data_IF_143671769796
#
_entry.id   IF_143671769796
#
_cell.length_a   1.000
_cell.length_b   1.000
_cell.length_c   1.000
_cell.angle_alpha   90.00
_cell.angle_beta   90.00
_cell.angle_gamma   90.00
#
_symmetry.space_group_name_H-M   'P 1'
#
loop_
_entity.id
_entity.type
_entity.pdbx_description
1 polymer ?
#
# COMPACT_ATOMS: atom_id res chain seq x y z
N UNK A 1 11.95 -21.56 -1.51
CA UNK A 1 10.40 -20.02 -1.88
C UNK A 1 10.38 -19.31 -1.23
N UNK A 2 11.03 -18.57 -0.17
CA UNK A 2 11.31 -17.39 0.25
C UNK A 2 12.71 -16.77 -1.08
N UNK A 3 13.46 -17.72 -1.63
CA UNK A 3 14.42 -16.99 -2.06
C UNK A 3 14.33 -16.26 -3.48
N UNK A 4 13.05 -16.47 -4.23
CA UNK A 4 12.91 -15.35 -5.46
C UNK A 4 12.35 -14.12 -5.24
N UNK A 5 11.97 -13.86 -4.17
CA UNK A 5 11.39 -12.46 -3.67
C UNK A 5 12.21 -11.76 -2.63
N UNK A 6 13.44 -12.67 -2.52
CA UNK A 6 14.21 -11.62 -1.77
C UNK A 6 15.51 -11.22 -2.62
N UNK A 7 15.56 -12.19 -3.60
CA UNK A 7 16.53 -12.16 -4.66
C UNK A 7 16.01 -11.09 -5.82
N UNK A 8 15.01 -10.66 -5.96
CA UNK A 8 14.41 -9.91 -6.51
C UNK A 8 14.75 -8.25 -5.91
N UNK A 9 14.03 -8.38 -4.56
CA UNK A 9 14.07 -7.18 -3.79
C UNK A 9 15.27 -7.19 -3.96
N UNK A 10 16.68 -7.74 -3.39
CA UNK A 10 17.36 -7.22 -3.17
C UNK A 10 18.33 -6.15 -4.44
N UNK A 11 18.44 -6.73 -5.52
CA UNK A 11 18.66 -5.33 -6.74
C UNK A 11 18.02 -4.34 -6.98
N UNK A 12 17.20 -3.81 -5.57
CA UNK A 12 16.66 -2.19 -5.61
C UNK A 12 16.99 -1.85 -4.41
N UNK A 13 16.99 -0.38 -4.40
CA UNK A 13 17.52 0.24 -2.36
C UNK A 13 16.46 0.00 -2.03
N UNK A 14 16.65 0.43 -0.68
CA UNK A 14 15.49 0.08 0.43
C UNK A 14 15.81 1.52 1.08
N UNK A 15 15.07 2.17 1.64
CA UNK A 15 15.25 3.06 2.84
C UNK A 15 14.46 2.69 4.12
N UNK A 16 14.86 3.40 5.17
CA UNK A 16 13.90 3.47 6.21
C UNK A 16 13.04 3.55 6.40
N UNK A 17 11.65 2.49 7.20
CA UNK A 17 10.43 3.50 7.05
C UNK A 17 10.56 4.81 8.00
N UNK A 18 10.16 5.72 8.06
CA UNK A 18 10.03 6.89 8.78
C UNK A 18 9.66 6.36 10.15
N UNK A 19 9.88 7.28 11.51
CA UNK A 19 9.04 6.79 12.32
C UNK A 19 8.62 7.89 13.29
N UNK A 20 8.04 9.24 12.72
CA UNK A 20 7.79 10.53 13.36
C UNK A 20 6.30 11.11 13.46
N UNK A 21 5.51 9.85 13.17
CA UNK A 21 4.31 10.13 13.20
C UNK A 21 3.57 8.99 13.60
N UNK A 22 2.00 8.93 14.10
CA UNK A 22 1.46 7.51 14.02
C UNK A 22 1.41 6.88 12.91
N UNK A 23 1.09 7.34 11.87
CA UNK A 23 1.37 6.85 10.60
C UNK A 23 2.42 5.93 9.99
N UNK A 24 3.64 6.41 10.08
CA UNK A 24 5.15 6.02 10.56
C UNK A 24 5.12 4.47 11.63
N UNK A 25 4.72 4.86 12.70
CA UNK A 25 4.48 3.96 13.25
C UNK A 25 3.73 2.58 13.18
N UNK A 26 2.32 3.10 13.11
CA UNK A 26 1.46 1.65 12.31
C UNK A 26 1.79 0.85 10.62
N UNK A 27 2.63 1.64 9.80
CA UNK A 27 3.82 1.00 8.98
C UNK A 27 4.36 0.16 9.69
N UNK A 28 5.90 0.69 10.34
CA UNK A 28 6.56 0.11 11.40
C UNK A 28 6.19 -1.19 11.61
N UNK A 29 4.66 -0.95 12.68
CA UNK A 29 4.54 -1.93 13.26
C UNK A 29 3.31 -3.11 12.07
N UNK A 30 3.14 -3.30 11.16
CA UNK A 30 2.53 -4.34 10.02
C UNK A 30 3.09 -4.97 8.88
N UNK A 31 4.13 -3.57 8.15
CA UNK A 31 5.21 -3.71 7.28
C UNK A 31 6.46 -3.93 7.37
N UNK A 32 7.43 -3.44 8.53
CA UNK A 32 8.53 -3.64 8.60
C UNK A 32 9.35 -2.16 9.05
N UNK A 33 10.46 -2.24 8.94
CA UNK A 33 11.32 -1.14 9.51
C UNK A 33 11.97 -0.63 7.98
N UNK A 34 11.63 -0.86 6.94
CA UNK A 34 11.66 -0.76 5.86
C UNK A 34 10.96 -0.78 4.63
N UNK A 35 10.95 0.45 3.73
CA UNK A 35 10.58 0.32 2.46
C UNK A 35 11.66 -0.11 1.17
N UNK A 36 10.87 -0.64 0.65
CA UNK A 36 11.68 -1.56 -0.39
C UNK A 36 11.21 -0.83 -2.14
N UNK A 37 12.26 -0.41 -2.89
CA UNK A 37 11.80 0.25 -3.98
C UNK A 37 11.99 -1.38 -5.11
N UNK A 38 10.74 -1.75 -5.63
CA UNK A 38 10.47 -2.59 -6.57
C UNK A 38 9.91 -1.36 -8.10
N UNK A 39 10.20 -2.90 -9.13
CA UNK A 39 9.86 -2.10 -10.57
C UNK A 39 9.28 -3.44 -11.17
N UNK A 40 8.02 -2.85 -12.01
CA UNK A 40 7.45 -3.81 -12.81
C UNK A 40 6.64 -3.40 -13.73
N UNK A 41 6.33 -4.07 -14.97
CA UNK A 41 5.10 -3.68 -15.67
C UNK A 41 5.37 -2.01 -16.15
N UNK A 42 6.53 -2.12 -16.58
CA UNK A 42 7.04 -0.11 -16.66
C UNK A 42 6.97 1.15 -15.51
N UNK A 43 7.08 0.61 -14.28
CA UNK A 43 6.88 1.41 -13.53
C UNK A 43 7.50 0.92 -11.59
N UNK A 44 7.72 1.93 -11.51
CA UNK A 44 9.06 1.76 -9.81
C UNK A 44 8.26 2.14 -9.04
N UNK A 45 8.25 2.03 -7.63
CA UNK A 45 7.40 1.97 -6.66
C UNK A 45 8.25 1.77 -5.34
N UNK A 46 8.04 2.87 -4.33
CA UNK A 46 8.21 1.92 -3.00
C UNK A 46 7.39 0.98 -2.30
N UNK A 47 7.16 0.21 -1.72
CA UNK A 47 6.04 -0.41 -1.15
C UNK A 47 6.36 -0.27 0.52
N UNK A 48 5.66 -0.59 1.05
CA UNK A 48 5.55 -0.72 2.70
C UNK A 48 6.65 -1.48 3.17
N UNK A 49 6.53 -2.68 2.89
CA UNK A 49 7.32 -4.31 2.83
C UNK A 49 6.68 -5.52 2.36
N UNK A 50 6.76 -6.25 2.42
CA UNK A 50 6.16 -7.69 1.97
C UNK A 50 6.44 -8.73 2.70
N UNK A 51 5.55 -10.05 2.56
CA UNK A 51 5.42 -11.31 2.92
C UNK A 51 5.17 -12.05 2.50
N UNK A 52 5.74 -13.17 1.40
CA UNK A 52 6.36 -14.41 0.90
C UNK A 52 6.07 -13.60 -0.38
N UNK A 53 5.06 -13.75 -1.57
CA UNK A 53 4.58 -13.15 -2.66
C UNK A 53 3.70 -12.13 -2.39
N UNK A 54 3.39 -11.84 -1.20
CA UNK A 54 2.73 -10.68 -1.22
C UNK A 54 2.92 -9.28 -1.02
N UNK A 55 2.61 -8.37 -1.62
CA UNK A 55 3.24 -6.62 -1.00
C UNK A 55 2.15 -6.03 -0.21
N UNK A 56 2.91 -5.45 0.93
CA UNK A 56 1.84 -5.33 2.37
C UNK A 56 1.91 -3.83 2.21
N UNK A 57 0.72 -3.18 1.97
CA UNK A 57 0.63 -1.33 2.15
C UNK A 57 -0.18 -0.79 3.41
N UNK A 58 0.31 -0.59 4.47
CA UNK A 58 0.06 0.69 5.50
C UNK A 58 -0.37 1.77 5.10
N UNK A 59 -2.29 1.78 5.32
CA UNK A 59 -3.39 2.81 5.15
C UNK A 59 -3.87 3.28 6.75
N UNK A 60 -2.98 4.29 6.98
CA UNK A 60 -3.76 4.86 8.85
C UNK A 60 -4.76 5.85 8.93
N UNK A 61 -5.82 5.77 9.53
CA UNK A 61 -6.38 6.07 9.76
C UNK A 61 -6.16 6.77 11.16
N UNK A 62 -5.65 8.51 11.06
CA UNK A 62 -5.36 9.25 12.64
C UNK A 62 -6.75 9.82 13.05
N UNK A 63 -7.81 10.60 11.91
CA UNK A 63 -8.92 11.39 12.69
C UNK A 63 -9.71 10.70 11.68
N UNK A 64 -10.67 9.84 11.50
CA UNK A 64 -11.92 9.31 10.74
C UNK A 64 -12.43 10.47 10.33
N UNK A 65 -13.01 11.60 11.13
CA UNK A 65 -13.76 12.92 11.40
C UNK A 65 -13.29 13.47 9.94
N UNK A 66 -11.94 13.65 9.62
CA UNK A 66 -10.88 13.88 8.82
C UNK A 66 -10.16 13.38 8.08
N UNK A 67 -10.80 12.19 7.53
CA UNK A 67 -9.63 11.02 6.66
C UNK A 67 -9.85 10.93 5.16
N UNK A 68 -9.12 11.61 4.25
CA UNK A 68 -9.22 11.44 3.17
C UNK A 68 -9.90 9.91 3.02
N UNK A 69 -9.84 9.06 3.31
CA UNK A 69 -10.08 7.52 3.33
C UNK A 69 -11.73 7.04 3.79
N UNK A 70 -12.38 7.94 4.43
CA UNK A 70 -13.51 7.87 5.11
C UNK A 70 -14.45 8.49 4.16
N UNK A 71 -15.21 8.24 3.57
CA UNK A 71 -16.60 8.59 2.44
C UNK A 71 -17.10 9.71 3.42
N UNK A 72 -17.46 10.86 3.13
CA UNK A 72 -18.30 11.76 3.40
C UNK A 72 -17.72 12.29 4.70
N UNK A 73 -16.16 11.99 5.63
CA UNK A 73 -15.77 12.55 6.35
C UNK A 73 -15.46 14.53 5.95
N UNK A 74 -15.05 15.21 6.99
CA UNK A 74 -15.32 16.33 7.20
C UNK A 74 -13.80 17.43 6.57
N UNK A 75 -13.45 16.14 5.48
CA UNK A 75 -12.11 16.67 5.14
C UNK A 75 -12.37 17.63 3.70
N UNK A 76 -12.14 18.84 3.64
CA UNK A 76 -12.05 19.30 2.84
C UNK A 76 -12.22 19.01 0.94
N UNK A 77 -12.88 19.30 0.24
CA UNK A 77 -13.21 18.41 -0.94
C UNK A 77 -12.48 17.88 -1.94
N UNK A 78 -11.18 19.54 -1.99
CA UNK A 78 -10.45 19.73 -2.87
C UNK A 78 -9.14 18.73 -2.70
N UNK A 79 -8.89 18.78 -1.08
CA UNK A 79 -8.04 17.42 -0.09
C UNK A 79 -8.02 16.58 -0.99
N UNK A 80 -9.36 15.60 -0.38
CA UNK A 80 -9.97 14.93 -0.59
C UNK A 80 -9.53 14.01 -1.93
N UNK A 81 -9.81 14.65 -3.30
CA UNK A 81 -9.62 14.75 -4.57
C UNK A 81 -8.05 14.41 -4.76
N UNK A 82 -7.73 15.04 -4.04
CA UNK A 82 -5.88 15.38 -4.66
C UNK A 82 -5.33 13.96 -3.98
N UNK A 83 -5.73 13.47 -3.03
CA UNK A 83 -5.00 12.60 -2.18
C UNK A 83 -5.64 11.43 -2.50
N UNK A 84 -6.88 10.72 -2.80
CA UNK A 84 -7.39 9.86 -3.45
C UNK A 84 -7.16 9.83 -4.82
N UNK A 85 -6.46 10.85 -5.44
CA UNK A 85 -6.35 10.36 -7.16
C UNK A 85 -4.16 9.99 -6.69
N UNK A 86 -3.99 10.48 -5.52
CA UNK A 86 -2.38 9.69 -5.50
C UNK A 86 -2.61 8.58 -5.15
N UNK A 87 -3.57 7.66 -4.34
CA UNK A 87 -3.45 6.40 -4.19
C UNK A 87 -4.34 5.68 -4.89
N UNK A 88 -4.90 6.69 -6.16
CA UNK A 88 -5.53 5.54 -7.04
C UNK A 88 -3.87 5.28 -7.85
N UNK A 89 -3.20 6.53 -7.94
CA UNK A 89 -2.08 6.23 -9.24
C UNK A 89 -1.07 4.98 -8.29
N UNK A 90 -0.86 5.22 -7.07
CA UNK A 90 -0.23 4.40 -6.24
C UNK A 90 -0.41 2.59 -6.80
N UNK A 91 -1.89 2.63 -6.44
CA UNK A 91 -2.61 1.25 -6.91
C UNK A 91 -2.36 0.90 -8.34
N UNK A 92 -2.99 1.85 -9.12
CA UNK A 92 -2.41 1.94 -10.40
C UNK A 92 -0.82 0.90 -10.41
N UNK A 93 -0.07 1.50 -9.74
CA UNK A 93 1.60 0.98 -9.97
C UNK A 93 1.85 -0.41 -9.44
N UNK A 94 0.91 -0.66 -8.39
CA UNK A 94 1.05 -1.61 -7.75
C UNK A 94 0.56 -2.78 -8.49
N UNK A 95 -0.90 -2.40 -9.39
CA UNK A 95 -1.27 -3.66 -10.06
C UNK A 95 -0.16 -3.66 -11.37
N UNK A 96 0.43 -2.86 -11.77
CA UNK A 96 1.51 -2.90 -13.07
C UNK A 96 2.76 -3.77 -12.28
N UNK A 97 3.10 -3.38 -11.10
CA UNK A 97 4.21 -4.90 -10.53
C UNK A 97 3.14 -6.08 -10.34
N UNK A 98 2.40 -6.22 -9.66
CA UNK A 98 1.77 -7.48 -9.69
C UNK A 98 1.35 -8.52 -11.01
N UNK A 99 1.00 -7.47 -11.69
CA UNK A 99 0.61 -8.25 -13.21
C UNK A 99 1.92 -8.65 -14.34
N UNK A 100 3.41 -7.81 -13.62
CA UNK A 100 4.08 -7.95 -14.63
C UNK A 100 4.92 -9.63 -14.05
N UNK A 101 4.62 -10.44 -15.28
CA UNK A 101 5.18 -11.97 -14.96
C UNK A 101 7.00 -11.86 -14.98
N UNK A 102 7.75 -10.93 -14.73
CA UNK A 102 9.08 -10.86 -14.28
C UNK A 102 9.21 -10.77 -12.81
N UNK A 103 8.23 -10.33 -12.21
CA UNK A 103 7.93 -9.94 -10.32
C UNK A 103 7.34 -11.25 -9.75
N UNK A 104 7.94 -12.24 -9.06
CA UNK A 104 7.52 -12.93 -8.08
C UNK A 104 6.19 -12.18 -7.17
N UNK A 105 5.63 -11.15 -7.31
CA UNK A 105 4.74 -10.72 -6.28
C UNK A 105 3.00 -10.96 -7.23
N UNK A 106 2.66 -11.87 -5.95
CA UNK A 106 0.94 -12.47 -7.22
C UNK A 106 -0.05 -11.65 -6.16
N UNK A 107 -0.13 -10.97 -4.88
CA UNK A 107 -1.24 -10.26 -4.47
C UNK A 107 -0.78 -8.82 -3.61
N UNK A 108 -1.58 -8.31 -3.20
CA UNK A 108 -1.56 -6.71 -2.45
C UNK A 108 -2.34 -7.34 -0.81
N UNK A 109 -2.01 -6.89 -0.04
CA UNK A 109 -2.65 -7.01 1.31
C UNK A 109 -2.56 -5.57 1.98
N UNK A 110 -4.04 -4.72 2.06
CA UNK A 110 -3.99 -3.22 2.51
C UNK A 110 -4.17 -3.52 3.88
N UNK A 111 -3.25 -2.89 4.41
CA UNK A 111 -3.62 -2.67 6.26
C UNK A 111 -4.06 -1.48 6.84
N UNK A 112 -5.43 -1.07 7.09
CA UNK A 112 -5.60 -0.12 7.68
C UNK A 112 -6.41 -0.80 9.28
N UNK A 113 -6.17 0.98 9.99
CA UNK A 113 -6.80 0.53 11.23
C UNK A 113 -8.27 1.27 11.51
N UNK A 114 -8.89 1.32 10.46
CA UNK A 114 -10.12 1.74 10.41
C UNK A 114 -11.16 1.31 9.10
N UNK A 115 -12.47 0.32 9.77
CA UNK A 115 -12.94 -0.24 8.83
C UNK A 115 -13.86 0.62 7.92
N UNK A 116 -14.35 1.67 7.93
CA UNK A 116 -14.64 2.75 7.18
C UNK A 116 -14.29 3.10 6.15
N UNK A 117 -12.89 3.04 5.88
CA UNK A 117 -11.82 3.03 5.37
C UNK A 117 -11.77 1.77 4.17
N UNK A 118 -12.28 0.89 4.55
CA UNK A 118 -12.21 -0.10 3.63
C UNK A 118 -12.71 -0.40 2.39
N UNK A 119 -13.92 0.30 2.11
CA UNK A 119 -14.52 0.26 0.81
C UNK A 119 -13.96 1.20 -0.07
N UNK A 120 -13.18 2.28 0.47
CA UNK A 120 -12.46 2.93 -0.49
C UNK A 120 -11.23 1.88 -1.51
N UNK A 121 -10.58 1.33 -0.22
CA UNK A 121 -9.40 0.38 -1.00
C UNK A 121 -9.78 -0.89 -1.86
N UNK A 122 -10.91 -1.64 -1.01
CA UNK A 122 -11.70 -2.54 -2.29
C UNK A 122 -11.77 -1.98 -3.36
N UNK A 123 -12.55 -1.07 -3.34
CA UNK A 123 -12.99 -0.04 -4.49
C UNK A 123 -11.85 0.02 -5.50
N UNK A 124 -10.76 0.68 -5.23
CA UNK A 124 -9.28 0.42 -5.77
C UNK A 124 -8.75 -0.72 -6.10
N UNK A 125 -8.59 -1.84 -5.75
CA UNK A 125 -8.25 -3.32 -5.84
C UNK A 125 -9.09 -3.67 -6.99
N UNK A 126 -10.72 -3.16 -6.84
CA UNK A 126 -11.60 -4.06 -7.65
C UNK A 126 -10.87 -2.92 -9.11
N UNK A 127 -11.01 -1.99 -9.50
CA UNK A 127 -10.58 -1.36 -10.42
C UNK A 127 -9.80 -1.95 -10.96
N UNK A 128 -8.36 -2.40 -10.50
CA UNK A 128 -7.06 -2.34 -11.24
C UNK A 128 -7.13 -3.74 -10.96
N UNK A 129 -8.37 -4.67 -10.56
CA UNK A 129 -8.39 -6.51 -10.57
C UNK A 129 -6.63 -7.04 -10.28
N UNK A 130 -6.64 -6.49 -8.66
CA UNK A 130 -5.28 -6.82 -8.18
C UNK A 130 -5.93 -8.39 -6.84
N UNK A 131 -5.39 -9.40 -7.28
CA UNK A 131 -5.36 -10.34 -6.36
C UNK A 131 -5.08 -9.91 -4.92
N UNK A 132 -5.96 -9.36 -4.08
CA UNK A 132 -5.79 -8.51 -2.87
C UNK A 132 -6.98 -8.91 -1.39
N UNK A 133 -6.26 -8.64 -0.66
CA UNK A 133 -6.79 -8.50 1.05
C UNK A 133 -6.68 -7.31 1.37
N UNK A 134 -7.75 -6.58 2.15
CA UNK A 134 -7.99 -5.25 2.80
C UNK A 134 -8.10 -5.76 4.96
N UNK A 135 -7.35 -5.82 5.13
CA UNK A 135 -7.25 -6.08 6.73
C UNK A 135 -7.49 -5.15 7.72
N UNK A 136 -8.01 -5.42 8.79
CA UNK A 136 -8.10 -4.49 10.07
C UNK A 136 -7.44 -4.77 10.48
N UNK A 137 -6.73 -3.81 11.57
CA UNK A 137 -5.70 -4.19 12.48
C UNK A 137 -4.94 -2.28 13.35
N UNK A 138 -5.05 -2.96 14.59
CA UNK A 138 -4.85 -1.99 15.89
C UNK A 138 -3.41 -1.94 15.55
#
# INVERSE_FOLDING_TARGET
>A
MSDEVEEFVSRFPRKPTPSNSPDDLFEIQHTGEWNYQIEGGGTKIFIDGYRYRTILEAKYVNNPERSPYIPNSQIPNFIRQKIVKQIRDEFRRLANVIKDPLTPFESLEVITNHSEAKALFEELLQEFNIVSDVVIRE
#
